data_IF_631698164955
#
_entry.id   IF_631698164955
#
_cell.length_a   1.000
_cell.length_b   1.000
_cell.length_c   1.000
_cell.angle_alpha   90.00
_cell.angle_beta   90.00
_cell.angle_gamma   90.00
#
_symmetry.space_group_name_H-M   'P 1'
#
loop_
_entity.id
_entity.type
_entity.pdbx_description
1 polymer ?
#
# COMPACT_ATOMS: atom_id res chain seq x y z
N UNK A 1 -22.64 12.50 22.31
CA UNK A 1 -22.55 12.55 20.41
C UNK A 1 -21.68 11.93 19.58
N UNK A 2 -21.58 10.43 19.54
CA UNK A 2 -20.23 10.48 18.75
C UNK A 2 -20.25 9.42 17.30
N UNK A 3 -21.62 9.41 16.88
CA UNK A 3 -21.80 8.87 16.06
C UNK A 3 -21.59 9.73 14.12
N UNK A 4 -21.66 10.93 14.76
CA UNK A 4 -21.46 11.99 13.42
C UNK A 4 -20.01 11.55 12.90
N UNK A 5 -19.07 11.44 13.82
CA UNK A 5 -17.44 10.96 13.27
C UNK A 5 -17.24 9.49 13.23
N UNK A 6 -17.29 8.88 12.99
CA UNK A 6 -17.41 7.28 12.53
C UNK A 6 -17.87 6.87 11.03
N UNK A 7 -19.35 7.47 10.66
CA UNK A 7 -20.16 7.88 9.88
C UNK A 7 -19.61 9.03 8.76
N UNK A 8 -19.22 9.54 9.03
CA UNK A 8 -18.08 10.69 8.25
C UNK A 8 -16.57 9.48 7.54
N UNK A 9 -15.98 9.29 9.04
CA UNK A 9 -14.64 8.54 8.36
C UNK A 9 -15.58 7.18 7.37
N UNK A 10 -16.12 6.10 7.79
CA UNK A 10 -16.58 5.28 6.88
C UNK A 10 -16.70 5.55 5.59
N UNK A 11 -17.30 6.95 5.39
CA UNK A 11 -18.73 7.69 4.02
C UNK A 11 -17.00 7.57 3.34
N UNK A 12 -15.91 8.20 3.91
CA UNK A 12 -14.94 8.66 2.45
C UNK A 12 -14.28 7.56 2.45
N UNK A 13 -14.13 6.72 3.52
CA UNK A 13 -13.03 5.39 3.21
C UNK A 13 -13.61 4.50 2.13
N UNK A 14 -15.25 4.57 2.31
CA UNK A 14 -16.27 3.83 1.04
C UNK A 14 -16.21 4.63 -0.10
N UNK A 15 -15.94 5.81 -0.46
CA UNK A 15 -16.10 6.69 -1.92
C UNK A 15 -15.02 6.43 -2.27
N UNK A 16 -13.55 6.77 -1.24
CA UNK A 16 -12.07 6.58 -1.70
C UNK A 16 -12.04 4.86 -2.38
N UNK A 17 -12.35 3.64 -1.61
CA UNK A 17 -12.49 2.32 -1.98
C UNK A 17 -12.98 2.25 -3.65
N UNK A 18 -14.59 3.29 -3.80
CA UNK A 18 -15.17 3.02 -4.82
C UNK A 18 -14.42 3.48 -6.00
N UNK A 19 -13.54 4.54 -6.11
CA UNK A 19 -12.99 5.31 -6.90
C UNK A 19 -11.66 4.56 -7.11
N UNK A 20 -11.16 3.83 -6.21
CA UNK A 20 -10.16 2.69 -6.27
C UNK A 20 -10.10 1.83 -7.24
N UNK A 21 -11.40 1.27 -7.02
CA UNK A 21 -11.81 0.16 -7.65
C UNK A 21 -12.41 0.33 -9.32
N UNK A 22 -12.66 1.69 -9.28
CA UNK A 22 -13.06 2.12 -10.91
C UNK A 22 -11.85 2.52 -11.68
N UNK A 23 -11.09 3.23 -10.67
CA UNK A 23 -9.58 3.32 -11.74
C UNK A 23 -8.82 1.92 -11.79
N UNK A 24 -9.43 0.99 -11.04
CA UNK A 24 -8.71 -0.36 -11.58
C UNK A 24 -9.11 -1.06 -12.53
N UNK A 25 -10.91 -0.97 -12.36
CA UNK A 25 -11.71 -1.28 -13.94
C UNK A 25 -11.33 -0.79 -15.41
N UNK A 26 -10.42 1.11 -14.92
CA UNK A 26 -10.38 1.40 -16.31
C UNK A 26 -9.20 1.27 -16.39
N UNK A 27 -7.88 0.52 -15.77
CA UNK A 27 -6.46 0.47 -16.04
C UNK A 27 -6.56 -0.99 -16.75
N UNK A 28 -6.91 -1.85 -16.21
CA UNK A 28 -6.95 -3.13 -16.40
C UNK A 28 -7.36 -3.51 -18.33
N UNK A 29 -8.24 -3.12 -18.63
CA UNK A 29 -8.61 -3.05 -20.60
C UNK A 29 -7.41 -2.81 -20.62
N UNK A 30 -7.25 -1.21 -20.61
CA UNK A 30 -6.06 -0.39 -21.08
C UNK A 30 -4.71 -0.82 -20.91
N UNK A 31 -4.27 -1.01 -20.16
CA UNK A 31 -3.06 -2.41 -19.97
C UNK A 31 -3.16 -3.85 -21.49
N UNK A 32 -4.43 -4.45 -20.98
CA UNK A 32 -4.15 -6.16 -21.15
C UNK A 32 -4.51 -4.76 -23.09
N UNK A 33 -4.84 -3.94 -23.27
CA UNK A 33 -5.02 -3.49 -24.83
C UNK A 33 -4.00 -3.10 -25.61
N UNK A 34 -2.41 -2.29 -24.31
CA UNK A 34 -1.10 -2.37 -24.76
C UNK A 34 -0.42 -3.67 -25.28
N UNK A 35 -0.40 -4.10 -23.70
CA UNK A 35 0.27 -5.58 -23.52
C UNK A 35 0.21 -6.45 -24.64
N UNK A 36 -1.10 -6.72 -24.55
CA UNK A 36 -2.02 -7.82 -25.21
C UNK A 36 -2.08 -8.88 -24.03
N UNK A 37 -2.36 -10.17 -24.43
CA UNK A 37 -2.93 -10.86 -23.49
C UNK A 37 -1.94 -11.68 -22.88
N UNK A 38 -0.67 -12.36 -23.66
CA UNK A 38 0.73 -13.00 -23.44
C UNK A 38 1.52 -11.21 -22.21
N UNK A 39 1.85 -10.54 -22.67
CA UNK A 39 2.32 -9.66 -22.24
C UNK A 39 1.85 -9.25 -20.99
N UNK A 40 0.31 -9.09 -20.73
CA UNK A 40 -0.52 -9.05 -19.57
C UNK A 40 -0.51 -10.16 -18.43
N UNK A 41 -0.57 -11.62 -18.67
CA UNK A 41 0.44 -12.79 -18.18
C UNK A 41 1.18 -12.58 -17.45
N UNK A 42 2.26 -12.02 -18.18
CA UNK A 42 3.93 -11.74 -17.71
C UNK A 42 3.87 -10.55 -16.48
N UNK A 43 3.08 -9.46 -16.75
CA UNK A 43 2.73 -8.39 -15.47
C UNK A 43 2.38 -8.99 -14.78
N UNK A 44 1.32 -9.43 -14.78
CA UNK A 44 0.17 -9.98 -13.40
C UNK A 44 1.17 -11.12 -12.48
N UNK A 45 2.61 -11.87 -13.05
CA UNK A 45 2.50 -12.62 -12.11
C UNK A 45 3.71 -12.27 -11.63
N UNK A 46 4.47 -10.72 -11.98
CA UNK A 46 5.22 -10.44 -11.21
C UNK A 46 4.66 -9.27 -10.15
N UNK A 47 3.21 -8.98 -10.82
CA UNK A 47 2.33 -8.03 -9.95
C UNK A 47 1.89 -8.15 -8.61
N UNK A 48 1.72 -9.88 -8.61
CA UNK A 48 1.75 -10.25 -7.59
C UNK A 48 2.34 -10.62 -6.04
N UNK A 49 3.63 -11.20 -6.84
CA UNK A 49 4.52 -10.56 -5.48
C UNK A 49 5.23 -9.02 -4.82
N UNK A 50 4.78 -8.11 -6.32
CA UNK A 50 4.91 -6.89 -5.66
C UNK A 50 3.87 -6.18 -4.90
N UNK A 51 2.69 -7.04 -4.92
CA UNK A 51 0.70 -7.00 -3.84
C UNK A 51 1.93 -7.41 -2.21
N UNK A 52 2.52 -8.85 -2.57
CA UNK A 52 2.74 -9.24 -1.24
C UNK A 52 3.77 -8.37 -0.51
N UNK A 53 4.65 -8.33 -1.34
CA UNK A 53 6.11 -7.29 -0.43
C UNK A 53 5.01 -5.78 -0.05
N UNK A 54 4.56 -4.97 -0.74
CA UNK A 54 3.49 -4.27 0.15
C UNK A 54 2.77 -4.30 1.09
N UNK A 55 1.95 -5.68 1.03
CA UNK A 55 0.95 -5.80 1.81
C UNK A 55 2.01 -6.28 3.32
N UNK A 56 2.53 -6.80 3.86
CA UNK A 56 3.68 -6.65 5.16
C UNK A 56 4.22 -5.34 5.38
N UNK A 57 3.86 -4.49 4.64
CA UNK A 57 4.39 -3.06 5.61
C UNK A 57 2.81 -2.40 5.85
N UNK A 58 2.26 -2.43 4.44
CA UNK A 58 0.40 -1.42 4.85
C UNK A 58 0.00 -2.34 5.84
N UNK A 59 0.18 -3.52 5.97
CA UNK A 59 -0.95 -4.14 7.14
C UNK A 59 -0.63 -3.90 8.39
N UNK A 60 1.02 -3.61 8.61
CA UNK A 60 1.27 -4.12 10.27
C UNK A 60 1.55 -2.03 10.41
N UNK A 61 2.87 -1.60 9.62
CA UNK A 61 3.18 -0.62 9.99
C UNK A 61 2.21 0.73 10.16
N UNK A 62 1.69 1.02 9.15
CA UNK A 62 0.65 2.04 8.93
C UNK A 62 -0.25 2.40 9.96
N UNK A 63 -1.24 0.72 10.04
CA UNK A 63 -2.33 1.03 11.29
C UNK A 63 -1.17 1.41 12.97
N UNK A 64 -0.15 0.52 12.96
CA UNK A 64 0.86 0.26 14.45
C UNK A 64 1.03 2.13 14.30
N UNK A 65 1.38 3.53 13.74
CA UNK A 65 1.55 4.37 13.69
C UNK A 65 0.51 4.97 13.97
N UNK A 66 -0.85 5.05 12.98
CA UNK A 66 -2.19 5.31 13.32
C UNK A 66 -2.56 5.09 15.29
N UNK A 67 -2.66 3.89 15.51
CA UNK A 67 -2.97 3.94 16.53
C UNK A 67 -1.93 4.90 17.69
N UNK A 68 -0.57 4.63 17.25
CA UNK A 68 0.23 5.02 18.54
C UNK A 68 -0.18 6.72 18.63
N UNK A 69 -0.46 6.83 17.40
CA UNK A 69 -0.61 9.20 17.44
C UNK A 69 -2.05 9.29 18.12
N UNK A 70 -3.05 8.39 17.67
CA UNK A 70 -4.26 8.57 18.12
C UNK A 70 -3.85 8.08 20.23
N UNK A 71 -3.42 7.62 20.05
CA UNK A 71 -3.28 7.63 21.92
C UNK A 71 -2.59 8.53 22.27
N UNK A 72 -1.92 9.17 21.84
CA UNK A 72 -0.81 10.12 22.33
C UNK A 72 -1.39 11.58 22.43
N UNK A 73 -2.31 11.41 21.66
CA UNK A 73 -3.37 12.69 20.80
C UNK A 73 -4.60 12.67 21.97
N UNK A 74 -5.52 11.58 22.42
CA UNK A 74 -6.08 11.09 23.43
C UNK A 74 -5.76 11.72 24.60
N UNK A 75 -4.62 11.11 24.96
CA UNK A 75 -3.81 11.44 26.40
C UNK A 75 -3.21 13.11 26.74
N UNK A 76 -3.86 13.72 25.42
CA UNK A 76 -3.34 15.24 25.40
C UNK A 76 -1.70 15.43 25.54
N UNK A 77 -1.34 14.38 24.83
CA UNK A 77 0.48 14.52 24.71
C UNK A 77 0.49 15.14 22.92
N UNK A 78 0.29 16.21 23.10
CA UNK A 78 0.21 16.65 21.02
C UNK A 78 1.66 16.72 20.77
N UNK A 79 2.47 16.95 21.33
CA UNK A 79 4.13 16.80 21.17
C UNK A 79 4.76 16.07 20.81
N UNK A 80 4.16 14.82 21.66
CA UNK A 80 5.23 13.63 21.97
C UNK A 80 3.94 12.71 20.59
N UNK A 81 2.77 12.89 19.94
CA UNK A 81 2.11 12.59 18.79
C UNK A 81 2.90 12.85 17.64
N UNK A 82 3.02 14.40 17.54
CA UNK A 82 4.03 14.46 16.49
C UNK A 82 5.40 14.09 16.19
N UNK A 83 5.76 13.72 17.07
CA UNK A 83 7.58 13.29 17.73
C UNK A 83 7.67 11.87 17.31
N UNK A 84 6.35 11.18 17.55
CA UNK A 84 6.25 9.74 17.08
C UNK A 84 5.62 9.93 15.67
N UNK A 85 5.48 10.70 14.84
CA UNK A 85 4.51 10.94 13.28
C UNK A 85 5.72 10.78 12.80
N UNK A 86 7.05 12.32 13.21
CA UNK A 86 8.27 12.33 12.94
C UNK A 86 9.33 11.09 12.57
N UNK A 87 9.29 10.43 13.61
CA UNK A 87 9.91 9.34 14.08
C UNK A 87 9.20 8.16 12.93
N UNK A 88 8.59 7.51 12.95
CA UNK A 88 7.61 6.98 11.90
C UNK A 88 7.73 7.04 10.12
N UNK A 89 8.11 8.44 10.09
CA UNK A 89 8.30 9.26 8.73
C UNK A 89 9.92 8.07 8.23
N UNK A 90 10.82 8.10 8.73
CA UNK A 90 11.94 8.02 8.33
C UNK A 90 11.93 6.80 7.89
N UNK A 91 11.33 6.09 9.73
CA UNK A 91 11.59 4.61 9.88
C UNK A 91 10.06 3.63 8.33
N UNK A 92 9.22 4.21 8.13
CA UNK A 92 8.63 4.05 6.41
C UNK A 92 9.34 4.02 5.64
N UNK A 93 9.59 5.12 4.96
CA UNK A 93 10.77 5.71 4.17
C UNK A 93 11.63 4.32 4.17
N UNK A 94 12.50 4.01 5.30
CA UNK A 94 13.26 2.88 4.83
C UNK A 94 12.90 1.28 4.54
N UNK A 95 11.78 1.27 5.44
CA UNK A 95 10.99 -0.49 4.59
C UNK A 95 10.73 0.28 3.42
N UNK A 96 10.13 0.91 2.79
CA UNK A 96 10.02 1.74 1.75
C UNK A 96 11.11 1.07 0.73
N UNK A 97 12.27 1.84 0.95
CA UNK A 97 13.52 1.42 0.17
C UNK A 97 14.08 -0.05 0.38
N UNK A 98 14.33 -0.16 1.41
CA UNK A 98 14.45 -1.80 1.48
C UNK A 98 13.60 -2.83 0.56
N UNK A 99 12.43 -2.64 0.70
CA UNK A 99 11.68 -3.83 -0.06
C UNK A 99 11.44 -3.07 -1.42
N UNK A 100 11.63 -2.09 -1.89
CA UNK A 100 12.36 -1.69 -3.51
C UNK A 100 13.63 -2.24 -3.69
N UNK A 101 14.27 -2.04 -3.32
CA UNK A 101 15.78 -2.60 -3.36
C UNK A 101 15.26 -4.61 -3.41
N UNK A 102 14.57 -4.90 -2.51
CA UNK A 102 14.98 -6.68 -2.49
C UNK A 102 14.09 -6.90 -3.65
N UNK A 103 13.00 -6.05 -3.98
CA UNK A 103 12.10 -6.28 -5.04
C UNK A 103 13.04 -5.88 -6.91
N UNK A 104 13.71 -5.29 -6.65
CA UNK A 104 14.32 -4.40 -8.00
C UNK A 104 15.63 -6.10 -7.99
N UNK A 105 16.14 -6.11 -7.16
CA UNK A 105 17.19 -7.65 -6.84
C UNK A 105 16.36 -8.76 -7.71
N UNK A 106 15.10 -9.22 -7.15
CA UNK A 106 14.63 -10.70 -7.33
C UNK A 106 13.83 -10.54 -8.58
N UNK A 107 13.63 -9.10 -9.13
CA UNK A 107 12.83 -9.35 -10.01
C UNK A 107 13.70 -9.85 -11.58
N UNK A 108 15.00 -9.70 -11.30
CA UNK A 108 15.19 -10.52 -12.53
C UNK A 108 15.37 -11.71 -12.94
N UNK A 109 15.99 -12.71 -11.55
CA UNK A 109 15.53 -14.10 -11.19
C UNK A 109 14.03 -14.13 -11.30
N UNK A 110 13.03 -13.51 -11.04
CA UNK A 110 11.86 -14.00 -11.55
C UNK A 110 11.55 -13.66 -13.01
N UNK A 111 11.77 -13.30 -13.36
CA UNK A 111 11.87 -13.32 -15.09
C UNK A 111 11.88 -14.44 -15.56
N UNK A 112 13.28 -14.71 -15.36
CA UNK A 112 13.78 -15.89 -15.60
C UNK A 112 13.11 -16.68 -15.45
N UNK A 113 12.21 -16.66 -14.30
CA UNK A 113 11.88 -18.32 -13.60
C UNK A 113 10.40 -18.21 -14.54
N UNK A 114 9.34 -17.29 -14.89
CA UNK A 114 8.34 -16.86 -15.68
C UNK A 114 8.52 -16.94 -17.11
N UNK A 115 9.77 -17.19 -17.57
CA UNK A 115 10.20 -16.97 -19.19
C UNK A 115 10.18 -18.94 -19.36
N UNK A 116 10.37 -19.39 -18.10
CA UNK A 116 10.90 -20.96 -18.24
C UNK A 116 9.31 -21.94 -18.02
N UNK A 117 8.24 -21.34 -18.08
CA UNK A 117 6.42 -21.91 -18.42
C UNK A 117 6.03 -21.44 -19.46
#
# INVERSE_FOLDING_TARGET
MEQKSAGRGFLILSIAGIAGKLLSAIYVPLLTGVLGGTGYGIYTGGYDIFVFLIAITSLGAQPAVTKVVTELRTMGKHTDALRALKLARPYLTIIGVVKAGIFAIIAFPLARIIERE
#
